data_IF_299102348830
#
_entry.id   IF_299102348830
#
_cell.length_a   1.000
_cell.length_b   1.000
_cell.length_c   1.000
_cell.angle_alpha   90.00
_cell.angle_beta   90.00
_cell.angle_gamma   90.00
#
_symmetry.space_group_name_H-M   'P 1'
#
loop_
_entity.id
_entity.type
_entity.pdbx_description
1 polymer ?
#
# COMPACT_ATOMS: atom_id res chain seq x y z
N UNK A 1 -16.69 33.22 -2.07
CA UNK A 1 -17.12 33.28 0.20
C UNK A 1 -17.68 32.27 0.29
N UNK A 2 -17.31 31.74 0.40
CA UNK A 2 -17.88 30.37 1.63
C UNK A 2 -19.18 30.62 2.61
N UNK A 3 -19.96 29.82 2.19
CA UNK A 3 -20.84 30.76 3.20
C UNK A 3 -20.92 29.86 4.43
N UNK A 4 -20.81 30.71 5.62
CA UNK A 4 -20.72 30.58 7.06
C UNK A 4 -21.74 29.47 7.44
N UNK A 5 -20.60 28.24 8.00
CA UNK A 5 -21.72 26.96 8.19
C UNK A 5 -22.92 27.33 9.55
N UNK A 6 -23.52 27.42 9.12
CA UNK A 6 -24.48 27.18 9.75
C UNK A 6 -24.47 25.97 11.10
N UNK A 7 -25.13 26.27 12.53
CA UNK A 7 -25.06 25.41 13.60
C UNK A 7 -25.55 23.88 13.05
N UNK A 8 -24.48 23.03 12.82
CA UNK A 8 -25.13 21.28 12.65
C UNK A 8 -26.80 20.73 13.38
N UNK A 9 -27.32 20.87 12.21
CA UNK A 9 -28.73 20.46 12.66
C UNK A 9 -28.81 18.94 13.03
N UNK A 10 -30.17 18.50 13.81
CA UNK A 10 -30.09 17.34 13.98
C UNK A 10 -30.26 16.58 12.88
N UNK A 11 -30.90 16.79 12.17
CA UNK A 11 -31.21 16.17 10.63
C UNK A 11 -29.65 15.87 9.79
N UNK A 12 -28.58 17.21 9.68
CA UNK A 12 -27.44 16.89 9.10
C UNK A 12 -26.74 16.11 9.60
N UNK A 13 -27.31 15.70 11.22
CA UNK A 13 -26.13 14.69 12.08
C UNK A 13 -26.35 13.38 11.62
N UNK A 14 -27.73 13.10 11.45
CA UNK A 14 -28.32 11.78 11.31
C UNK A 14 -27.95 11.56 9.33
N UNK A 15 -28.11 12.25 8.72
CA UNK A 15 -27.43 11.95 7.11
C UNK A 15 -26.00 11.33 7.06
N UNK A 16 -25.19 12.16 8.02
CA UNK A 16 -23.95 12.39 8.11
C UNK A 16 -23.79 10.85 8.45
N UNK A 17 -24.72 10.62 9.60
CA UNK A 17 -24.39 8.96 10.51
C UNK A 17 -24.80 7.93 9.29
N UNK A 18 -25.48 8.40 8.26
CA UNK A 18 -25.94 7.25 7.42
C UNK A 18 -24.90 7.26 6.32
N UNK A 19 -24.55 7.99 5.76
CA UNK A 19 -23.12 8.55 4.78
C UNK A 19 -22.26 7.27 5.33
N UNK A 20 -21.77 7.54 6.55
CA UNK A 20 -20.69 6.94 7.19
C UNK A 20 -21.12 5.55 7.03
N UNK A 21 -22.10 5.11 7.36
CA UNK A 21 -22.23 3.41 7.51
C UNK A 21 -22.37 3.56 6.00
N UNK A 22 -22.75 4.03 5.45
CA UNK A 22 -22.69 3.36 3.37
C UNK A 22 -21.59 3.16 3.44
N UNK A 23 -20.09 3.86 3.69
CA UNK A 23 -19.27 3.94 3.81
C UNK A 23 -18.49 2.62 4.79
N UNK A 24 -19.27 2.06 5.66
CA UNK A 24 -18.38 1.54 6.37
C UNK A 24 -17.19 0.19 5.64
N UNK A 25 -17.68 -0.29 4.65
CA UNK A 25 -16.91 -1.20 3.63
C UNK A 25 -15.70 -0.82 3.37
N UNK A 26 -15.83 0.81 2.62
CA UNK A 26 -14.44 1.61 2.44
C UNK A 26 -13.65 1.57 3.63
N UNK A 27 -14.02 1.73 4.85
CA UNK A 27 -12.97 2.38 5.89
C UNK A 27 -12.39 1.09 6.48
N UNK A 28 -13.22 0.43 6.20
CA UNK A 28 -12.68 -1.05 6.75
C UNK A 28 -11.73 -1.72 5.90
N UNK A 29 -11.66 -1.92 4.10
CA UNK A 29 -10.59 -1.58 3.15
C UNK A 29 -9.23 -0.97 3.66
N UNK A 30 -9.62 0.24 3.46
CA UNK A 30 -8.66 1.22 3.96
C UNK A 30 -7.51 1.10 5.58
N UNK A 31 -8.51 0.73 6.47
CA UNK A 31 -7.82 0.44 7.82
C UNK A 31 -7.17 -1.23 7.72
N UNK A 32 -7.42 -2.15 6.86
CA UNK A 32 -7.18 -3.24 6.95
C UNK A 32 -5.50 -2.94 5.84
N UNK A 33 -5.81 -2.61 4.56
CA UNK A 33 -4.45 -2.00 4.27
C UNK A 33 -3.70 -1.94 4.94
N UNK A 34 -3.63 -1.42 5.99
CA UNK A 34 -2.21 -1.21 6.72
C UNK A 34 -1.82 -1.95 7.78
N UNK A 35 -2.35 -3.03 7.87
CA UNK A 35 -1.62 -4.18 8.39
C UNK A 35 -1.60 -5.06 7.49
N UNK A 36 -2.32 -5.42 5.96
CA UNK A 36 -1.84 -6.33 4.97
C UNK A 36 -0.62 -5.84 4.18
N UNK A 37 -0.74 -5.18 3.94
CA UNK A 37 0.78 -4.71 3.09
C UNK A 37 1.81 -4.75 3.20
N UNK A 38 2.09 -4.40 5.12
CA UNK A 38 3.35 -4.68 5.69
C UNK A 38 3.44 -6.31 5.74
N UNK A 39 2.57 -7.37 5.88
CA UNK A 39 2.62 -8.56 6.19
C UNK A 39 2.64 -9.59 5.20
N UNK A 40 2.26 -8.53 4.02
CA UNK A 40 2.46 -9.49 2.32
C UNK A 40 4.11 -8.94 1.99
N UNK A 41 4.46 -7.78 2.31
CA UNK A 41 5.82 -7.34 2.72
C UNK A 41 6.71 -8.38 3.15
N UNK A 42 6.88 -8.63 4.40
CA UNK A 42 7.49 -9.79 5.06
C UNK A 42 7.38 -11.06 4.88
N UNK A 43 6.32 -11.52 4.15
CA UNK A 43 6.03 -12.57 3.65
C UNK A 43 6.52 -13.25 2.64
N UNK A 44 6.79 -12.08 1.37
CA UNK A 44 7.60 -12.47 0.37
C UNK A 44 9.11 -12.64 0.82
N UNK A 45 9.33 -11.60 1.90
CA UNK A 45 11.30 -11.41 2.35
C UNK A 45 11.27 -13.06 2.53
N UNK A 46 10.23 -13.35 3.73
CA UNK A 46 10.33 -14.56 4.20
C UNK A 46 10.60 -16.17 3.55
N UNK A 47 9.90 -15.50 2.36
CA UNK A 47 9.77 -16.87 1.24
C UNK A 47 11.53 -16.86 0.84
N UNK A 48 11.84 -15.49 0.26
CA UNK A 48 12.96 -15.81 -0.17
C UNK A 48 14.11 -16.40 1.06
N UNK A 49 13.82 -15.86 2.28
CA UNK A 49 14.92 -16.08 2.90
C UNK A 49 14.96 -17.82 3.49
N UNK A 50 13.70 -18.01 3.00
CA UNK A 50 13.30 -19.66 3.45
C UNK A 50 14.38 -20.35 2.48
N UNK A 51 14.12 -20.35 1.26
CA UNK A 51 14.54 -20.51 0.16
C UNK A 51 16.10 -20.10 0.12
N UNK A 52 16.85 -19.16 0.55
CA UNK A 52 18.17 -19.22 0.47
C UNK A 52 19.07 -19.81 1.46
N UNK A 53 18.46 -19.55 2.63
CA UNK A 53 19.04 -19.79 4.12
C UNK A 53 18.67 -20.51 5.01
N UNK A 54 17.83 -21.14 4.92
CA UNK A 54 16.89 -22.27 5.59
C UNK A 54 17.32 -23.70 4.90
N UNK A 55 17.99 -25.01 5.50
CA UNK A 55 18.13 -26.16 5.03
C UNK A 55 16.48 -26.69 4.69
N UNK A 56 16.58 -27.48 3.72
CA UNK A 56 15.69 -27.91 3.02
C UNK A 56 14.55 -28.82 3.69
N UNK A 57 14.76 -29.56 4.31
CA UNK A 57 14.25 -30.51 5.69
C UNK A 57 13.71 -29.43 6.77
N UNK A 58 13.72 -28.02 6.63
CA UNK A 58 13.43 -27.36 7.56
C UNK A 58 12.34 -26.16 7.22
N UNK A 59 12.60 -26.12 5.87
CA UNK A 59 11.64 -25.11 5.06
C UNK A 59 10.41 -24.95 5.10
N UNK A 60 9.65 -26.37 5.25
CA UNK A 60 7.97 -26.46 5.54
C UNK A 60 7.87 -26.35 6.80
N UNK A 61 8.18 -26.73 7.46
CA UNK A 61 8.09 -26.66 9.10
C UNK A 61 8.27 -24.78 9.46
N UNK A 62 9.24 -24.26 9.16
CA UNK A 62 9.49 -22.93 9.28
C UNK A 62 8.48 -21.86 8.69
N UNK A 63 8.20 -22.26 7.20
CA UNK A 63 6.87 -21.35 6.62
C UNK A 63 5.68 -22.02 7.11
N UNK A 64 5.50 -22.44 7.67
CA UNK A 64 4.10 -22.75 8.24
C UNK A 64 4.18 -22.15 9.73
N UNK A 65 5.01 -22.04 10.31
CA UNK A 65 5.49 -21.20 11.79
C UNK A 65 5.37 -19.82 10.90
N UNK A 66 6.00 -19.11 10.45
CA UNK A 66 5.76 -18.13 9.91
C UNK A 66 4.51 -17.26 9.36
N UNK A 67 3.90 -18.29 8.36
CA UNK A 67 2.49 -18.12 8.24
C UNK A 67 1.42 -17.84 9.22
N UNK A 68 1.64 -18.65 9.88
CA UNK A 68 0.63 -19.06 11.64
C UNK A 68 1.15 -17.56 12.20
N UNK A 69 2.38 -16.97 12.64
CA UNK A 69 2.92 -16.04 13.05
C UNK A 69 2.09 -14.65 12.74
N UNK A 70 2.22 -14.76 11.27
CA UNK A 70 1.85 -13.38 10.69
C UNK A 70 -0.03 -13.57 10.30
N UNK A 71 -0.37 -14.31 10.12
CA UNK A 71 -2.09 -14.77 10.24
C UNK A 71 -2.52 -13.89 11.60
N UNK A 72 -1.95 -14.56 13.16
CA UNK A 72 -2.17 -14.31 14.16
C UNK A 72 -2.07 -12.56 14.01
N UNK A 73 -1.03 -12.40 13.40
CA UNK A 73 -1.03 -10.43 13.70
C UNK A 73 -1.82 -9.82 13.00
N UNK A 74 -2.22 -10.82 11.94
CA UNK A 74 -2.82 -9.81 11.09
C UNK A 74 -4.35 -9.84 11.56
N UNK A 75 -4.79 -10.79 12.27
CA UNK A 75 -6.11 -11.08 12.99
C UNK A 75 -6.09 -10.12 13.94
N UNK A 76 -5.07 -10.13 14.97
CA UNK A 76 -5.54 -9.62 16.07
C UNK A 76 -5.13 -7.89 15.66
N UNK A 77 -4.47 -7.21 15.10
CA UNK A 77 -4.18 -6.22 14.25
C UNK A 77 -5.56 -5.82 13.67
N UNK A 78 -6.06 -6.12 12.75
CA UNK A 78 -7.17 -6.24 12.43
C UNK A 78 -8.48 -5.92 13.07
N UNK A 79 -8.40 -6.41 14.24
CA UNK A 79 -9.71 -6.48 15.64
C UNK A 79 -9.40 -4.99 15.76
N UNK A 80 -8.06 -4.71 16.33
CA UNK A 80 -7.89 -3.08 17.18
C UNK A 80 -7.95 -2.32 15.87
N UNK A 81 -7.53 -2.44 14.53
CA UNK A 81 -8.14 -0.92 13.54
C UNK A 81 -9.47 -1.27 13.82
N UNK A 82 -10.44 -1.91 13.76
CA UNK A 82 -11.57 -1.82 13.64
C UNK A 82 -12.09 -1.39 14.36
N UNK A 83 -11.69 -1.45 15.71
CA UNK A 83 -12.52 -0.54 17.33
C UNK A 83 -11.43 0.87 17.25
N UNK A 84 -10.51 1.04 16.43
CA UNK A 84 -10.00 2.25 16.55
C UNK A 84 -10.67 3.08 15.40
N UNK A 85 -11.20 2.63 14.02
CA UNK A 85 -11.84 3.26 13.01
C UNK A 85 -13.49 3.84 13.38
N UNK A 86 -13.80 2.80 14.05
CA UNK A 86 -14.88 2.97 14.75
C UNK A 86 -15.19 4.28 15.13
N UNK A 87 -13.81 4.41 16.31
CA UNK A 87 -13.97 5.50 17.02
C UNK A 87 -13.56 6.98 16.26
N UNK A 88 -12.59 6.87 14.98
CA UNK A 88 -12.11 8.06 14.40
C UNK A 88 -12.53 8.24 13.35
N UNK A 89 -13.63 7.72 12.10
CA UNK A 89 -14.89 7.86 11.71
C UNK A 89 -15.69 9.24 11.25
N UNK A 90 -16.42 8.82 12.70
CA UNK A 90 -17.10 10.05 13.23
C UNK A 90 -16.65 11.42 13.71
N UNK A 91 -15.37 11.57 14.12
CA UNK A 91 -14.46 12.91 14.79
C UNK A 91 -14.01 12.87 13.16
N UNK A 92 -13.34 12.44 12.63
CA UNK A 92 -12.95 12.73 11.22
C UNK A 92 -13.53 13.36 10.33
N UNK A 93 -14.01 12.26 9.38
CA UNK A 93 -14.36 12.29 8.42
C UNK A 93 -16.42 13.00 8.92
N UNK A 94 -16.90 12.66 9.89
CA UNK A 94 -17.79 12.96 9.97
C UNK A 94 -18.27 14.54 10.14
N UNK A 95 -16.93 14.61 11.07
CA UNK A 95 -17.18 16.19 11.33
C UNK A 95 -16.30 16.97 9.67
N UNK A 96 -15.61 16.55 8.93
CA UNK A 96 -15.39 17.15 7.84
C UNK A 96 -16.83 17.01 6.89
N UNK A 97 -17.47 15.89 6.66
CA UNK A 97 -18.83 16.40 6.32
C UNK A 97 -19.87 16.88 6.82
N UNK A 98 -20.18 17.27 8.27
CA UNK A 98 -20.81 18.49 8.45
C UNK A 98 -20.42 19.87 8.63
N UNK A 99 -18.76 19.95 8.08
CA UNK A 99 -18.82 21.05 7.95
C UNK A 99 -18.70 21.67 6.64
N UNK A 100 -18.36 20.67 6.04
CA UNK A 100 -18.15 21.01 4.50
C UNK A 100 -19.36 20.87 3.12
N UNK A 101 -20.51 19.92 3.82
CA UNK A 101 -21.59 19.78 3.13
C UNK A 101 -22.96 20.32 3.51
N UNK A 102 -23.72 21.19 2.84
CA UNK A 102 -25.18 21.37 3.08
C UNK A 102 -26.38 19.94 3.12
N UNK A 103 -27.05 19.90 4.11
CA UNK A 103 -28.54 18.85 3.99
C UNK A 103 -28.31 17.85 2.65
N UNK A 104 -28.54 18.86 1.97
CA UNK A 104 -29.25 18.62 0.50
C UNK A 104 -28.17 18.36 -0.40
N UNK A 105 -26.89 18.75 -0.58
CA UNK A 105 -25.86 17.90 -0.54
C UNK A 105 -25.78 16.48 -0.35
N UNK A 106 -25.82 16.06 1.42
CA UNK A 106 -25.82 15.05 1.96
C UNK A 106 -26.74 14.10 1.25
N UNK A 107 -27.88 14.74 0.65
CA UNK A 107 -29.16 14.10 0.96
C UNK A 107 -28.95 13.60 -0.95
N UNK A 108 -28.37 14.53 -1.68
CA UNK A 108 -27.94 13.76 -2.95
C UNK A 108 -27.05 12.76 -3.12
N UNK A 109 -26.24 13.19 -2.26
CA UNK A 109 -24.70 11.96 -2.18
C UNK A 109 -25.34 10.27 -1.45
N UNK A 110 -26.60 10.32 -0.24
CA UNK A 110 -26.52 9.46 -0.18
C UNK A 110 -27.64 8.47 -1.33
N UNK A 111 -28.58 9.43 -1.94
CA UNK A 111 -29.25 8.90 -3.06
C UNK A 111 -28.60 8.23 -4.17
N UNK A 112 -27.81 8.99 -4.58
CA UNK A 112 -26.44 7.97 -5.24
C UNK A 112 -25.83 6.93 -5.17
N UNK A 113 -25.21 7.03 -3.71
CA UNK A 113 -24.57 5.67 -3.39
C UNK A 113 -25.50 4.84 -2.79
N UNK A 114 -27.16 4.87 -2.54
CA UNK A 114 -27.95 4.06 -2.57
C UNK A 114 -28.37 3.74 -4.26
N UNK A 115 -28.01 4.41 -5.04
CA UNK A 115 -28.62 4.06 -6.69
C UNK A 115 -28.46 2.72 -7.42
N UNK A 116 -29.65 2.32 -7.50
CA UNK A 116 -29.38 0.85 -8.71
C UNK A 116 -28.00 1.18 -9.71
N UNK A 117 -28.19 2.16 -10.09
CA UNK A 117 -26.73 2.69 -11.19
C UNK A 117 -25.79 2.78 -10.83
N UNK A 118 -25.53 3.32 -9.26
CA UNK A 118 -24.25 3.41 -8.55
C UNK A 118 -23.59 1.54 -8.34
N UNK A 119 -24.90 0.86 -7.89
CA UNK A 119 -24.57 -0.46 -7.45
C UNK A 119 -24.09 -1.59 -8.43
N UNK A 120 -24.89 -1.24 -9.91
CA UNK A 120 -24.32 -1.49 -10.95
C UNK A 120 -22.73 -1.34 -11.33
N UNK A 121 -22.86 -0.05 -11.06
CA UNK A 121 -21.27 0.78 -11.65
C UNK A 121 -20.00 -0.43 -10.68
N UNK A 122 -20.36 -0.23 -9.75
CA UNK A 122 -19.57 -0.56 -8.68
C UNK A 122 -19.41 -2.46 -8.03
N UNK A 123 -20.61 -2.59 -9.11
CA UNK A 123 -20.37 -4.58 -9.49
C UNK A 123 -19.22 -4.68 -10.32
N UNK A 124 -19.79 -3.59 -11.36
CA UNK A 124 -18.58 -3.92 -12.90
C UNK A 124 -17.64 -3.48 -13.01
N UNK A 125 -17.47 -2.67 -12.16
CA UNK A 125 -15.83 -1.64 -11.91
C UNK A 125 -14.97 -3.18 -11.99
N UNK A 126 -14.89 -3.62 -11.44
CA UNK A 126 -13.56 -4.71 -10.78
C UNK A 126 -13.15 -5.57 -12.49
N UNK A 127 -14.28 -5.97 -13.01
CA UNK A 127 -13.80 -6.32 -14.30
C UNK A 127 -13.45 -5.42 -15.49
N UNK A 128 -14.09 -4.46 -15.31
CA UNK A 128 -13.78 -3.41 -16.31
C UNK A 128 -12.29 -3.14 -16.15
N UNK A 129 -12.06 -3.03 -14.96
CA UNK A 129 -10.78 -2.56 -14.25
C UNK A 129 -9.40 -3.95 -14.95
N UNK A 130 -9.75 -5.23 -14.28
CA UNK A 130 -9.22 -6.18 -15.12
C UNK A 130 -8.78 -6.53 -16.59
N UNK A 131 -10.04 -6.00 -17.34
CA UNK A 131 -9.93 -6.40 -18.59
C UNK A 131 -9.51 -4.88 -19.40
N UNK A 132 -9.32 -3.79 -18.27
CA UNK A 132 -8.68 -2.35 -19.01
C UNK A 132 -6.54 -2.57 -19.08
N UNK A 133 -6.35 -3.23 -17.29
CA UNK A 133 -5.46 -4.10 -16.91
C UNK A 133 -4.45 -4.98 -18.12
N UNK A 134 -4.90 -5.95 -18.10
CA UNK A 134 -5.14 -7.29 -19.48
C UNK A 134 -4.70 -6.74 -20.69
N UNK A 135 -5.46 -5.44 -21.70
CA UNK A 135 -5.22 -4.75 -22.47
C UNK A 135 -4.17 -4.02 -22.51
N UNK A 136 -4.10 -3.10 -21.43
CA UNK A 136 -3.09 -2.26 -21.63
C UNK A 136 -1.45 -2.94 -21.33
N UNK A 137 -1.84 -3.62 -20.29
CA UNK A 137 -0.17 -5.02 -20.77
C UNK A 137 0.00 -5.33 -22.31
N UNK A 138 -0.82 -6.11 -22.80
CA UNK A 138 -0.63 -6.60 -23.98
C UNK A 138 -0.17 -5.98 -25.13
N UNK A 139 -0.84 -4.49 -24.77
CA UNK A 139 -0.31 -3.29 -25.61
C UNK A 139 0.45 -2.67 -25.65
N UNK A 140 1.43 -2.86 -24.33
CA UNK A 140 2.66 -1.76 -24.12
C UNK A 140 3.67 -3.40 -23.95
N UNK A 141 3.66 -4.53 -23.46
CA UNK A 141 4.68 -5.05 -23.63
C UNK A 141 5.66 -5.18 -24.59
N UNK A 142 5.26 -4.91 -25.89
CA UNK A 142 6.36 -4.93 -27.40
C UNK A 142 7.43 -3.82 -26.83
N UNK A 143 6.61 -2.68 -26.00
CA UNK A 143 7.61 -1.50 -25.81
C UNK A 143 8.56 -1.68 -24.49
N UNK A 144 7.99 -1.97 -24.14
CA UNK A 144 8.32 -1.82 -22.33
C UNK A 144 9.26 -3.50 -21.80
N UNK A 145 8.84 -4.27 -22.92
CA UNK A 145 10.14 -5.12 -22.52
C UNK A 145 11.63 -5.35 -22.01
N UNK A 146 11.65 -4.94 -24.27
CA UNK A 146 12.95 -4.16 -24.04
C UNK A 146 13.61 -3.43 -23.20
N UNK A 147 12.88 -2.46 -22.64
CA UNK A 147 13.27 -0.98 -21.86
C UNK A 147 13.74 -1.81 -20.77
N UNK A 148 12.81 -2.43 -20.18
CA UNK A 148 13.18 -3.32 -18.76
C UNK A 148 13.87 -4.25 -18.83
N UNK A 149 14.39 -4.99 -19.87
CA UNK A 149 15.56 -5.75 -20.19
C UNK A 149 16.80 -4.92 -20.03
N UNK A 150 16.80 -3.89 -20.76
CA UNK A 150 17.87 -3.08 -21.06
C UNK A 150 18.30 -2.46 -19.77
N UNK A 151 17.27 -1.85 -19.17
CA UNK A 151 17.43 -1.31 -17.38
C UNK A 151 17.97 -2.74 -16.81
N UNK A 152 17.52 -3.66 -16.90
CA UNK A 152 17.98 -4.70 -15.93
C UNK A 152 19.43 -5.22 -16.42
N UNK A 153 20.33 -5.21 -17.34
CA UNK A 153 21.30 -4.90 -17.93
C UNK A 153 22.46 -4.08 -17.12
N UNK A 154 21.90 -2.62 -17.63
CA UNK A 154 22.45 -1.90 -16.86
C UNK A 154 22.54 -1.45 -15.32
N UNK A 155 21.74 -2.07 -14.65
CA UNK A 155 21.59 -2.19 -13.23
C UNK A 155 22.78 -3.28 -12.99
N UNK A 156 22.89 -4.49 -13.78
CA UNK A 156 23.47 -5.58 -13.56
C UNK A 156 25.30 -5.61 -13.55
N UNK A 157 25.66 -4.00 -14.64
CA UNK A 157 26.69 -3.81 -14.89
C UNK A 157 26.98 -2.74 -13.50
N UNK A 158 26.13 -1.85 -13.47
CA UNK A 158 26.49 -0.47 -12.34
C UNK A 158 27.16 -1.67 -11.05
N UNK A 159 25.82 -2.93 -10.62
CA UNK A 159 26.55 -3.93 -9.82
C UNK A 159 27.85 -4.20 -9.60
N UNK A 160 28.02 -4.91 -10.67
CA UNK A 160 29.27 -5.56 -11.06
C UNK A 160 30.36 -4.63 -10.60
N UNK A 161 30.18 -3.56 -11.41
CA UNK A 161 31.39 -2.47 -11.57
C UNK A 161 31.53 -1.80 -10.18
N UNK A 162 30.53 -1.81 -9.28
CA UNK A 162 30.45 -1.88 -8.12
C UNK A 162 31.05 -2.76 -6.87
N UNK A 163 31.01 -4.04 -7.09
CA UNK A 163 31.82 -5.01 -6.60
C UNK A 163 33.01 -5.20 -6.81
N UNK A 164 33.26 -4.86 -7.89
CA UNK A 164 34.52 -5.41 -9.02
C UNK A 164 35.89 -4.44 -8.51
N UNK A 165 35.35 -3.25 -8.29
CA UNK A 165 36.60 -2.06 -7.64
C UNK A 165 37.09 -2.31 -5.93
N UNK A 166 37.93 -3.40 -5.57
CA UNK A 166 38.32 -3.35 -3.92
C UNK A 166 39.43 -2.66 -4.03
N UNK A 167 40.09 -2.01 -5.27
CA UNK A 167 41.61 -1.69 -5.66
C UNK A 167 41.75 -0.62 -5.65
N UNK A 168 40.20 0.38 -5.69
CA UNK A 168 41.02 2.10 -5.77
C UNK A 168 41.06 2.39 -4.41
N UNK A 169 41.29 1.85 -3.45
CA UNK A 169 41.28 2.79 -1.91
C UNK A 169 42.84 2.03 -0.89
N UNK A 170 43.59 1.48 -2.04
CA UNK A 170 44.54 0.81 -1.47
C UNK A 170 46.08 1.19 -1.72
N UNK A 171 46.08 2.24 -2.69
CA UNK A 171 47.62 2.81 -3.71
C UNK A 171 47.74 4.10 -2.94
N UNK A 172 47.34 4.54 -2.23
CA UNK A 172 47.50 6.70 -1.43
C UNK A 172 49.02 6.05 -0.44
N UNK A 173 48.39 5.22 0.17
CA UNK A 173 49.00 5.09 1.45
C UNK A 173 50.86 4.60 1.42
N UNK A 174 51.55 4.47 0.70
CA UNK A 174 53.09 3.86 0.40
C UNK A 174 53.85 5.06 -0.39
N UNK A 175 54.40 6.10 0.00
CA UNK A 175 55.69 6.68 -0.84
C UNK A 175 56.59 6.87 0.50
N UNK A 176 57.81 5.98 0.27
CA UNK A 176 58.73 5.88 0.98
C UNK A 176 59.45 6.96 1.36
N UNK A 177 59.61 7.84 2.85
CA UNK A 177 60.85 8.53 2.96
C UNK A 177 61.69 8.77 2.19
N UNK A 178 62.48 9.07 1.67
CA UNK A 178 63.60 9.41 0.92
C UNK A 178 64.93 10.02 2.70
N UNK A 179 65.32 8.71 2.99
CA UNK A 179 66.48 9.47 3.84
C UNK A 179 67.80 9.74 2.79
N UNK A 180 68.35 11.16 3.35
CA UNK A 180 69.56 11.82 2.52
C UNK A 180 70.38 12.08 4.01
N UNK A 181 70.91 11.56 4.52
CA UNK A 181 72.49 12.04 5.01
C UNK A 181 73.13 12.54 4.92
N UNK A 182 73.88 13.63 5.23
CA UNK A 182 75.28 14.01 5.64
C UNK A 182 75.21 15.39 6.04
#
# INVERSE_FOLDING_TARGET
AAPASAPTSAAKKELVKKLLQLQQANFDGLSRSIVERPAIQLMQAAAQALQNQVPADKREATGKQIETDVKKFVDESSALLRERTTKLVPTTFGSGLEEKFTEDELKQFIAWTESPVNKKFQQLLPEIQTTFLQKLAADTSPVLDPKFQALQQKVRTTLTTAIGNPSAGAAAASSPAKATGK
#
